data_IF_016418490151
#
_entry.id   IF_016418490151
#
_cell.length_a   1.000
_cell.length_b   1.000
_cell.length_c   1.000
_cell.angle_alpha   90.00
_cell.angle_beta   90.00
_cell.angle_gamma   90.00
#
_symmetry.space_group_name_H-M   'P 1'
#
loop_
_entity.id
_entity.type
_entity.pdbx_description
1 polymer ?
#
# COMPACT_ATOMS: atom_id res chain seq x y z
N UNK A 1 19.18 8.80 -21.78
CA UNK A 1 18.73 8.76 -20.18
C UNK A 1 18.88 10.13 -19.68
N UNK A 2 17.75 11.05 -19.21
CA UNK A 2 17.68 11.75 -18.11
C UNK A 2 17.60 11.45 -16.87
N UNK A 3 17.99 12.48 -15.92
CA UNK A 3 18.15 12.07 -14.45
C UNK A 3 16.97 11.44 -14.12
N UNK A 4 15.61 11.69 -14.46
CA UNK A 4 14.52 11.03 -14.16
C UNK A 4 13.94 10.08 -14.82
N UNK A 5 14.68 9.61 -15.77
CA UNK A 5 14.85 7.87 -16.56
C UNK A 5 15.77 6.74 -15.23
N UNK A 6 17.00 7.49 -14.76
CA UNK A 6 18.08 6.99 -13.81
C UNK A 6 16.81 6.42 -12.82
N UNK A 7 16.14 7.59 -11.82
CA UNK A 7 15.31 7.38 -11.01
C UNK A 7 13.88 6.53 -10.90
N UNK A 8 14.03 6.56 -11.93
CA UNK A 8 12.59 5.45 -11.90
C UNK A 8 13.33 4.17 -12.72
N UNK A 9 14.55 3.84 -12.58
CA UNK A 9 15.16 2.23 -12.52
C UNK A 9 15.78 2.14 -11.34
N UNK A 10 15.55 3.09 -10.28
CA UNK A 10 16.18 2.55 -8.42
C UNK A 10 14.62 2.38 -7.94
N UNK A 11 14.66 1.01 -6.95
CA UNK A 11 13.96 0.98 -6.30
C UNK A 11 13.14 1.81 -5.10
N UNK A 12 12.00 2.55 -5.10
CA UNK A 12 11.56 3.85 -4.03
C UNK A 12 11.94 3.10 -2.89
N UNK A 13 12.26 4.13 -2.37
CA UNK A 13 12.44 4.07 -0.89
C UNK A 13 11.03 3.86 0.07
N UNK A 14 10.98 3.51 1.33
CA UNK A 14 9.44 3.13 1.99
C UNK A 14 8.88 4.92 2.12
N UNK A 15 9.21 5.81 1.96
CA UNK A 15 9.00 7.10 2.41
C UNK A 15 8.20 7.23 1.04
N UNK A 16 8.84 7.28 0.09
CA UNK A 16 8.46 7.23 -1.44
C UNK A 16 7.14 6.58 -2.25
N UNK A 17 7.40 5.31 -1.22
CA UNK A 17 6.00 4.51 -1.15
C UNK A 17 4.71 4.84 -0.70
N UNK A 18 4.87 5.58 0.27
CA UNK A 18 4.24 5.77 1.75
C UNK A 18 3.35 7.00 1.07
N UNK A 19 4.03 7.93 0.07
CA UNK A 19 3.52 9.17 -0.45
C UNK A 19 2.78 8.77 -1.57
N UNK A 20 3.29 7.97 -2.56
CA UNK A 20 2.68 7.28 -3.20
C UNK A 20 1.03 7.00 -2.76
N UNK A 21 0.93 5.83 -1.96
CA UNK A 21 0.00 5.42 -1.54
C UNK A 21 -1.01 6.24 -0.96
N UNK A 22 -0.49 7.38 -0.29
CA UNK A 22 -1.38 7.96 0.35
C UNK A 22 -2.22 9.15 -0.72
N UNK A 23 -1.30 9.70 -1.38
CA UNK A 23 -1.76 9.89 -3.00
C UNK A 23 -2.62 9.70 -3.50
N UNK A 24 -2.77 8.07 -3.80
CA UNK A 24 -3.90 7.58 -4.12
C UNK A 24 -4.96 7.12 -3.24
N UNK A 25 -4.98 7.24 -1.89
CA UNK A 25 -5.63 7.11 -1.06
C UNK A 25 -6.90 8.50 -1.21
N UNK A 26 -6.22 9.64 -1.23
CA UNK A 26 -6.57 10.96 -1.27
C UNK A 26 -7.45 10.80 -2.60
N UNK A 27 -6.71 10.25 -3.59
CA UNK A 27 -7.56 9.85 -4.98
C UNK A 27 -8.73 9.47 -4.74
N UNK A 28 -9.28 8.27 -4.22
CA UNK A 28 -10.17 7.69 -3.92
C UNK A 28 -10.74 7.95 -3.10
N UNK A 29 -10.48 8.77 -1.89
CA UNK A 29 -11.80 9.73 -1.51
C UNK A 29 -12.26 10.67 -1.99
N UNK A 30 -11.68 10.99 -3.04
CA UNK A 30 -12.26 12.42 -3.81
C UNK A 30 -13.78 11.69 -4.20
N UNK A 31 -13.39 9.94 -4.58
CA UNK A 31 -14.65 8.95 -5.56
C UNK A 31 -15.66 9.04 -4.82
N UNK A 32 -15.56 9.05 -2.81
CA UNK A 32 -16.41 8.67 -2.41
C UNK A 32 -16.13 6.98 -1.72
N UNK A 33 -14.85 6.91 -2.00
CA UNK A 33 -14.15 5.45 -1.45
C UNK A 33 -13.46 5.53 -0.24
N UNK A 34 -13.46 4.46 0.46
CA UNK A 34 -12.88 4.39 1.80
C UNK A 34 -11.30 3.55 1.71
N UNK A 35 -11.30 2.75 0.90
CA UNK A 35 -10.40 1.52 0.58
C UNK A 35 -9.70 1.52 -0.51
N UNK A 36 -8.23 1.52 -0.97
CA UNK A 36 -7.33 1.21 -1.73
C UNK A 36 -6.68 0.16 -1.06
N UNK A 37 -5.85 -0.77 -2.55
CA UNK A 37 -5.84 -2.07 -2.47
C UNK A 37 -5.01 -2.11 -3.98
N UNK A 38 -3.84 -2.57 -3.56
CA UNK A 38 -2.70 -2.57 -4.65
C UNK A 38 -2.02 -3.90 -4.55
N UNK A 39 -1.55 -4.47 -5.46
CA UNK A 39 -0.11 -5.87 -5.76
C UNK A 39 1.33 -5.40 -5.35
N UNK A 40 1.16 -4.30 -5.65
CA UNK A 40 2.55 -3.17 -6.00
C UNK A 40 3.57 -3.40 -4.72
N UNK A 41 4.68 -2.81 -4.80
CA UNK A 41 5.98 -3.14 -3.90
C UNK A 41 6.08 -4.38 -3.19
N UNK A 42 5.92 -5.29 -3.95
CA UNK A 42 6.16 -6.66 -3.51
C UNK A 42 4.58 -7.38 -2.48
N UNK A 43 3.80 -6.57 -2.46
CA UNK A 43 2.56 -7.35 -1.71
C UNK A 43 2.18 -8.26 -2.64
N UNK A 44 2.44 -8.51 -3.84
CA UNK A 44 1.96 -9.80 -4.47
C UNK A 44 2.59 -10.44 -4.29
N UNK A 45 3.66 -11.02 -3.58
CA UNK A 45 5.29 -12.49 -4.08
C UNK A 45 4.97 -12.80 -2.81
N UNK A 46 4.97 -12.24 -1.32
CA UNK A 46 4.90 -13.09 -0.30
C UNK A 46 4.21 -12.17 1.27
N UNK A 47 3.69 -12.75 1.99
CA UNK A 47 2.87 -12.15 3.45
C UNK A 47 3.86 -11.74 4.21
N UNK A 48 4.84 -12.49 5.01
CA UNK A 48 5.86 -12.54 6.35
C UNK A 48 6.98 -11.72 6.01
N UNK A 49 7.82 -11.80 5.23
CA UNK A 49 9.24 -11.66 5.24
C UNK A 49 9.80 -10.35 4.78
N UNK A 50 9.30 -9.25 3.80
CA UNK A 50 9.92 -8.32 3.70
C UNK A 50 9.49 -7.05 4.84
N UNK A 51 10.88 -7.14 5.39
CA UNK A 51 10.79 -6.16 6.33
C UNK A 51 10.61 -4.54 5.37
N UNK A 52 10.72 -3.97 4.30
CA UNK A 52 9.78 -3.40 3.44
C UNK A 52 8.83 -2.99 3.51
N UNK A 53 7.88 -4.02 3.30
CA UNK A 53 6.57 -4.41 3.33
C UNK A 53 6.11 -3.91 4.66
N UNK A 54 6.95 -4.46 6.13
CA UNK A 54 6.34 -3.90 7.34
C UNK A 54 6.62 -3.13 7.44
N UNK A 55 8.11 -2.12 7.01
CA UNK A 55 7.65 -0.67 7.30
C UNK A 55 6.80 0.00 6.13
N UNK A 56 6.72 -0.26 5.51
CA UNK A 56 5.42 0.48 4.52
C UNK A 56 3.92 0.27 5.48
N UNK A 57 3.67 -0.59 6.27
CA UNK A 57 2.47 -0.61 6.98
C UNK A 57 2.71 0.23 7.75
N UNK A 58 3.39 0.20 8.40
CA UNK A 58 3.83 0.80 9.96
C UNK A 58 3.54 1.95 9.92
N UNK A 59 4.27 2.60 8.51
CA UNK A 59 4.14 3.88 8.24
C UNK A 59 2.98 4.36 8.00
N UNK A 60 2.17 3.75 7.29
CA UNK A 60 0.60 4.11 7.11
C UNK A 60 -0.17 3.93 8.06
N UNK A 61 0.28 2.82 9.32
CA UNK A 61 -0.83 3.03 10.18
C UNK A 61 -0.49 4.23 11.34
N UNK A 62 1.11 4.59 11.29
CA UNK A 62 1.41 6.13 12.17
C UNK A 62 0.83 6.82 11.48
N UNK A 63 0.14 6.88 10.63
CA UNK A 63 -0.48 8.35 9.59
C UNK A 63 -1.81 8.00 9.84
N UNK A 64 -2.65 7.26 10.39
CA UNK A 64 -3.95 6.83 11.01
C UNK A 64 -4.74 6.36 9.86
N UNK A 65 -3.79 5.71 8.97
CA UNK A 65 -4.82 4.67 7.83
C UNK A 65 -5.01 3.09 8.74
N UNK A 66 -5.69 2.41 8.50
CA UNK A 66 -5.80 0.61 8.63
C UNK A 66 -4.65 0.03 7.22
N UNK A 67 -3.81 0.03 7.86
CA UNK A 67 -2.90 -0.94 6.85
C UNK A 67 -2.85 -2.45 7.09
N UNK A 68 -3.13 -3.67 6.44
CA UNK A 68 -3.12 -4.65 6.54
C UNK A 68 -2.71 -5.91 5.06
N UNK A 69 -1.88 -6.91 5.49
CA UNK A 69 -1.52 -7.78 4.26
C UNK A 69 -3.10 -8.47 3.83
N UNK A 70 -4.20 -8.35 2.70
CA UNK A 70 -5.08 -9.17 2.43
C UNK A 70 -4.65 -10.12 2.19
N UNK A 71 -4.88 -11.35 2.79
CA UNK A 71 -4.57 -12.51 1.84
C UNK A 71 -5.86 -13.31 1.59
N UNK A 72 -6.11 -14.14 0.45
CA UNK A 72 -7.28 -14.65 0.11
C UNK A 72 -6.36 -16.08 -0.57
N UNK A 73 -6.50 -17.36 0.13
CA UNK A 73 -6.54 -18.44 -0.40
C UNK A 73 -7.52 -18.93 -0.80
N UNK A 74 -7.71 -18.97 -2.30
CA UNK A 74 -8.58 -19.43 -3.32
C UNK A 74 -7.46 -20.53 -4.19
N UNK A 75 -8.03 -20.70 -5.10
CA UNK A 75 -7.53 -21.67 -6.15
C UNK A 75 -6.41 -21.21 -6.49
N UNK A 76 -5.67 -19.51 -6.01
CA UNK A 76 -4.41 -19.00 -6.32
C UNK A 76 -4.22 -18.19 -5.32
N UNK A 77 -2.72 -17.71 -4.60
CA UNK A 77 -2.96 -16.68 -3.61
C UNK A 77 -2.77 -15.33 -3.80
N UNK A 78 -3.99 -15.03 -3.59
CA UNK A 78 -3.98 -13.40 -3.95
C UNK A 78 -3.54 -12.81 -3.21
N UNK A 79 -2.37 -12.03 -2.80
CA UNK A 79 -2.28 -11.68 -1.51
C UNK A 79 -1.86 -9.59 -2.10
N UNK A 80 -1.99 -8.31 -1.34
CA UNK A 80 -2.14 -7.60 -1.66
C UNK A 80 -2.63 -6.44 -0.09
N UNK A 81 -1.84 -5.29 -0.38
CA UNK A 81 -1.94 -4.56 0.14
C UNK A 81 -3.45 -3.69 -0.10
N UNK A 82 -4.19 -3.78 1.62
CA UNK A 82 -5.41 -3.04 1.84
C UNK A 82 -5.05 -2.21 3.25
N UNK A 83 -5.54 -0.88 2.20
CA UNK A 83 -4.95 0.44 3.39
C UNK A 83 -7.17 1.19 3.78
N UNK A 84 -7.67 1.32 4.70
CA UNK A 84 -8.65 2.28 4.45
C UNK A 84 -8.82 3.09 5.49
N UNK A 85 -9.55 3.92 5.41
CA UNK A 85 -9.23 5.16 6.19
C UNK A 85 -10.76 5.74 6.75
N UNK A 86 -11.44 6.53 6.98
CA UNK A 86 -12.55 6.97 7.73
C UNK A 86 -12.97 6.04 9.17
N UNK A 87 -13.68 6.29 9.73
CA UNK A 87 -14.31 6.03 10.85
C UNK A 87 -15.39 4.47 10.51
N UNK A 88 -15.24 3.86 11.43
CA UNK A 88 -15.61 2.63 11.66
C UNK A 88 -17.07 3.33 12.42
N UNK A 89 -18.30 3.42 11.67
CA UNK A 89 -19.58 3.30 12.08
C UNK A 89 -19.60 2.11 12.34
N UNK A 90 -19.86 1.77 13.66
CA UNK A 90 -19.94 0.44 14.02
C UNK A 90 -21.20 -0.46 13.77
N UNK A 91 -21.13 -1.35 13.54
CA UNK A 91 -22.76 -2.07 13.33
C UNK A 91 -22.60 -3.04 14.90
#
# INVERSE_FOLDING_TARGET
MNADDVRNLMPKSVDEIIEEITQYCAEEAKKGRFVYKTWNYGFGDSIDTDEKQKKIMEGLRDLGFKAYHDVNFGQFVDARLLVSWGKEEGA
#
